data_IF_531092279769
#
_entry.id   IF_531092279769
#
_cell.length_a   1.000
_cell.length_b   1.000
_cell.length_c   1.000
_cell.angle_alpha   90.00
_cell.angle_beta   90.00
_cell.angle_gamma   90.00
#
_symmetry.space_group_name_H-M   'P 1'
#
loop_
_entity.id
_entity.type
_entity.pdbx_description
1 polymer ?
#
# COMPACT_ATOMS: atom_id res chain seq x y z
N UNK A 1 -20.06 -5.60 16.89
CA UNK A 1 -20.64 -3.79 16.84
C UNK A 1 -19.71 -3.03 17.28
N UNK A 2 -19.38 -1.89 16.50
CA UNK A 2 -18.60 -0.91 16.98
C UNK A 2 -19.27 -0.33 18.19
N UNK A 3 -18.00 0.33 18.67
CA UNK A 3 -18.59 1.24 20.26
C UNK A 3 -19.39 2.69 20.04
N UNK A 4 -20.72 3.10 21.15
CA UNK A 4 -21.20 4.02 20.42
C UNK A 4 -20.12 4.95 20.37
N UNK A 5 -19.07 5.10 21.10
CA UNK A 5 -18.13 6.66 21.35
C UNK A 5 -17.42 5.93 19.76
N UNK A 6 -17.24 5.13 19.32
CA UNK A 6 -16.71 5.08 18.27
C UNK A 6 -17.47 5.55 16.22
N UNK A 7 -18.95 5.34 16.82
CA UNK A 7 -20.21 5.63 16.23
C UNK A 7 -20.67 6.80 16.10
N UNK A 8 -20.09 7.73 17.04
CA UNK A 8 -20.28 8.92 17.18
C UNK A 8 -19.29 9.72 16.51
N UNK A 9 -17.96 9.04 17.04
CA UNK A 9 -16.72 9.60 16.24
C UNK A 9 -17.12 9.90 14.39
N UNK A 10 -17.42 8.40 13.55
CA UNK A 10 -17.19 8.46 12.70
C UNK A 10 -18.05 9.40 11.55
N UNK A 11 -19.32 9.30 12.39
CA UNK A 11 -20.40 10.68 12.40
C UNK A 11 -19.96 11.82 12.43
N UNK A 12 -19.33 12.52 13.19
CA UNK A 12 -18.83 13.71 13.53
C UNK A 12 -17.36 14.03 12.36
N UNK A 13 -16.61 13.00 12.09
CA UNK A 13 -15.66 13.11 11.20
C UNK A 13 -16.08 12.71 9.46
N UNK A 14 -17.13 12.51 9.08
CA UNK A 14 -17.99 11.89 8.00
C UNK A 14 -17.70 12.78 7.01
N UNK A 15 -17.70 13.71 6.85
CA UNK A 15 -17.78 15.05 6.18
C UNK A 15 -16.26 15.25 5.61
N UNK A 16 -15.47 15.21 7.07
CA UNK A 16 -13.92 15.30 6.00
C UNK A 16 -13.18 14.72 5.72
N UNK A 17 -13.56 13.41 6.19
CA UNK A 17 -13.05 11.99 5.63
C UNK A 17 -13.61 11.72 3.70
N UNK A 18 -14.64 12.22 3.46
CA UNK A 18 -15.40 12.60 2.37
C UNK A 18 -14.52 13.50 1.75
N UNK A 19 -14.22 14.91 2.00
CA UNK A 19 -13.04 15.58 1.20
C UNK A 19 -12.02 15.11 0.72
N UNK A 20 -11.32 14.24 1.95
CA UNK A 20 -10.31 13.64 1.71
C UNK A 20 -10.40 12.42 0.43
N UNK A 21 -11.30 11.48 0.45
CA UNK A 21 -12.04 10.95 -0.81
C UNK A 21 -12.25 11.12 -1.96
N UNK A 22 -12.83 12.56 -1.69
CA UNK A 22 -13.20 13.22 -3.25
C UNK A 22 -11.50 13.85 -3.75
N UNK A 23 -10.62 13.93 -2.66
CA UNK A 23 -9.19 14.46 -3.53
C UNK A 23 -8.75 13.23 -3.98
N UNK A 24 -8.45 12.15 -3.16
CA UNK A 24 -7.68 10.97 -3.67
C UNK A 24 -8.50 10.19 -5.19
N UNK A 25 -10.02 10.20 -4.91
CA UNK A 25 -10.58 9.87 -5.88
C UNK A 25 -10.23 10.51 -7.30
N UNK A 26 -10.38 12.01 -6.99
CA UNK A 26 -9.77 12.87 -8.17
C UNK A 26 -8.71 12.75 -8.84
N UNK A 27 -7.34 12.62 -7.72
CA UNK A 27 -6.20 12.32 -8.79
C UNK A 27 -6.23 10.59 -9.05
N UNK A 28 -7.18 9.64 -8.89
CA UNK A 28 -6.94 8.19 -9.28
C UNK A 28 -7.80 8.30 -10.64
N UNK A 29 -8.70 9.83 -11.04
CA UNK A 29 -9.65 9.59 -12.00
C UNK A 29 -11.52 9.48 -12.04
N UNK A 30 -11.27 9.16 -10.73
CA UNK A 30 -12.64 7.93 -10.22
C UNK A 30 -13.44 9.04 -9.14
N UNK A 31 -13.67 10.28 -9.71
CA UNK A 31 -14.35 11.31 -8.48
C UNK A 31 -15.64 11.04 -8.17
N UNK A 32 -16.12 10.38 -9.25
CA UNK A 32 -17.90 10.53 -8.62
C UNK A 32 -18.00 8.44 -7.92
N UNK A 33 -16.74 7.93 -7.56
CA UNK A 33 -16.93 7.27 -6.70
C UNK A 33 -16.31 7.44 -5.39
N UNK A 34 -16.01 8.56 -4.79
CA UNK A 34 -15.52 8.99 -3.36
C UNK A 34 -16.55 8.53 -2.69
N UNK A 35 -17.54 8.72 -2.77
CA UNK A 35 -18.52 8.50 -1.34
C UNK A 35 -18.56 7.01 -1.39
N UNK A 36 -18.60 5.82 -2.08
CA UNK A 36 -18.60 4.84 -2.21
C UNK A 36 -17.02 3.76 -1.79
N UNK A 37 -16.12 4.40 -2.00
CA UNK A 37 -14.90 4.39 -1.30
C UNK A 37 -15.09 4.40 0.09
N UNK A 38 -15.10 5.87 0.79
CA UNK A 38 -15.19 6.31 1.77
C UNK A 38 -16.39 5.04 2.44
N UNK A 39 -17.65 4.77 1.82
CA UNK A 39 -18.24 3.54 2.57
C UNK A 39 -17.90 2.62 2.44
N UNK A 40 -17.10 1.91 1.65
CA UNK A 40 -16.17 0.62 2.03
C UNK A 40 -15.37 0.74 2.98
N UNK A 41 -14.77 2.13 2.98
CA UNK A 41 -13.65 1.99 4.09
C UNK A 41 -14.24 1.78 5.46
N UNK A 42 -15.74 2.94 5.07
CA UNK A 42 -16.39 2.35 6.87
C UNK A 42 -16.48 1.08 7.01
N UNK A 43 -17.69 0.77 6.43
CA UNK A 43 -17.93 -1.06 6.69
C UNK A 43 -16.40 -1.63 7.12
N UNK A 44 -15.73 -1.62 5.99
CA UNK A 44 -14.07 -2.94 6.44
C UNK A 44 -14.02 -1.78 7.96
N UNK A 45 -13.69 -1.24 8.20
CA UNK A 45 -13.66 -0.44 9.98
C UNK A 45 -14.60 -1.12 10.65
N UNK A 46 -15.84 -1.00 10.59
CA UNK A 46 -16.85 -1.63 11.59
C UNK A 46 -16.66 -3.26 11.73
N UNK A 47 -16.22 -3.96 10.85
CA UNK A 47 -15.99 -5.12 10.65
C UNK A 47 -14.40 -5.15 12.06
N UNK A 48 -13.90 -4.67 12.20
CA UNK A 48 -12.89 -4.40 13.11
C UNK A 48 -13.36 -4.54 14.63
N UNK A 49 -12.09 -5.19 15.20
CA UNK A 49 -12.60 -5.81 16.80
C UNK A 49 -12.93 -4.47 17.37
N UNK A 50 -13.48 -3.94 18.04
CA UNK A 50 -14.29 -3.27 18.73
C UNK A 50 -12.74 -2.80 19.91
N UNK A 51 -12.28 -3.75 20.85
CA UNK A 51 -11.03 -3.23 21.17
C UNK A 51 -10.04 -2.46 20.33
N UNK A 52 -9.97 -2.83 19.07
CA UNK A 52 -8.73 -2.34 18.26
C UNK A 52 -9.21 -0.43 18.41
N UNK A 53 -10.46 -0.83 17.72
CA UNK A 53 -11.28 0.62 17.20
C UNK A 53 -11.19 1.28 18.71
N UNK A 54 -11.35 0.85 19.66
CA UNK A 54 -11.60 2.13 20.98
C UNK A 54 -10.03 2.57 21.13
N UNK A 55 -8.65 1.62 20.95
CA UNK A 55 -7.43 1.91 21.13
C UNK A 55 -6.99 2.43 20.04
N UNK A 56 -7.25 2.46 18.45
CA UNK A 56 -7.55 3.74 17.39
C UNK A 56 -7.71 5.02 18.20
N UNK A 57 -9.00 5.08 18.65
CA UNK A 57 -9.53 6.30 19.24
C UNK A 57 -9.14 6.98 20.43
N UNK A 58 -8.67 6.42 21.31
CA UNK A 58 -8.36 6.78 22.51
C UNK A 58 -6.49 7.54 21.88
N UNK A 59 -6.11 6.71 21.09
CA UNK A 59 -4.63 6.82 20.95
C UNK A 59 -4.67 8.50 20.02
N UNK A 60 -3.72 9.48 20.34
CA UNK A 60 -3.71 10.75 19.76
C UNK A 60 -2.24 11.12 19.12
N UNK A 61 -2.20 11.72 18.11
CA UNK A 61 -0.85 12.25 17.67
C UNK A 61 -0.98 13.48 16.74
N UNK A 62 -0.12 14.60 17.02
CA UNK A 62 -0.19 15.73 16.60
C UNK A 62 -1.79 16.24 16.39
N UNK A 63 -2.92 15.97 17.58
CA UNK A 63 -4.27 16.68 18.02
C UNK A 63 -5.47 15.66 16.73
N UNK A 64 -4.61 14.64 16.14
CA UNK A 64 -5.65 13.85 15.26
C UNK A 64 -5.41 12.06 16.48
N UNK A 65 -6.64 11.35 16.04
CA UNK A 65 -6.35 10.05 16.61
C UNK A 65 -5.69 9.47 15.58
N UNK A 66 -5.32 8.28 16.13
CA UNK A 66 -4.16 7.60 15.09
C UNK A 66 -5.79 6.63 14.58
N UNK A 67 -7.29 6.72 15.00
CA UNK A 67 -8.00 6.06 13.85
C UNK A 67 -8.67 7.30 12.59
N UNK A 68 -8.10 8.40 12.81
CA UNK A 68 -8.10 9.16 11.46
C UNK A 68 -6.91 8.92 10.55
N UNK A 69 -5.70 8.79 11.23
CA UNK A 69 -4.74 8.41 10.51
C UNK A 69 -5.23 6.91 9.81
N UNK A 70 -5.84 5.99 10.02
CA UNK A 70 -5.99 4.83 9.76
C UNK A 70 -6.50 4.57 8.62
N UNK A 71 -8.24 5.46 9.03
CA UNK A 71 -9.40 5.33 7.51
C UNK A 71 -8.77 6.41 6.38
N UNK A 72 -7.37 7.41 7.00
CA UNK A 72 -7.37 8.35 5.58
C UNK A 72 -5.88 7.37 4.95
N UNK A 73 -5.49 7.12 5.05
CA UNK A 73 -4.33 5.67 4.96
C UNK A 73 -5.81 4.51 3.89
N UNK A 74 -6.42 3.94 4.31
CA UNK A 74 -7.28 3.34 3.72
C UNK A 74 -8.24 3.53 2.75
N UNK A 75 -8.89 5.13 2.90
CA UNK A 75 -8.93 6.20 1.55
C UNK A 75 -8.43 6.00 0.88
N UNK A 76 -7.01 6.39 0.91
CA UNK A 76 -5.44 6.55 -0.01
C UNK A 76 -5.49 5.17 -0.77
N UNK A 77 -5.64 4.01 -0.15
CA UNK A 77 -5.32 2.77 -0.78
C UNK A 77 -6.34 2.22 -1.50
N UNK A 78 -7.77 2.49 -1.30
CA UNK A 78 -8.76 2.06 -1.80
C UNK A 78 -9.27 2.97 -3.31
N UNK A 79 -8.39 3.75 -3.28
CA UNK A 79 -9.17 5.18 -4.65
C UNK A 79 -7.72 4.53 -5.24
N UNK A 80 -5.87 4.53 -5.03
CA UNK A 80 -5.23 4.51 -5.47
C UNK A 80 -4.77 2.97 -6.28
N UNK A 81 -4.59 2.02 -5.60
CA UNK A 81 -4.38 0.65 -5.60
C UNK A 81 -5.18 0.28 -6.66
N UNK A 82 -5.00 -0.36 -7.88
CA UNK A 82 -6.21 -1.50 -8.74
C UNK A 82 -6.29 -2.59 -7.62
N UNK A 83 -5.33 -3.54 -7.08
CA UNK A 83 -5.53 -4.38 -6.38
C UNK A 83 -6.84 -4.57 -5.04
N UNK A 84 -6.70 -3.07 -4.62
CA UNK A 84 -7.53 -2.68 -3.46
C UNK A 84 -9.15 -3.31 -3.38
N UNK A 85 -9.66 -3.70 -2.14
CA UNK A 85 -10.76 -4.59 -1.75
C UNK A 85 -11.51 -3.81 -2.23
N UNK A 86 -11.74 -1.99 -2.40
CA UNK A 86 -12.54 -1.60 -3.35
C UNK A 86 -12.89 -2.07 -4.82
N UNK A 87 -11.50 -1.72 -5.55
CA UNK A 87 -11.89 -2.26 -7.20
C UNK A 87 -11.76 -3.61 -7.79
N UNK A 88 -11.20 -4.36 -6.48
CA UNK A 88 -11.60 -6.00 -6.47
C UNK A 88 -13.10 -6.61 -6.63
N UNK A 89 -14.01 -5.64 -5.33
CA UNK A 89 -14.95 -5.93 -5.40
C UNK A 89 -16.15 -5.17 -6.55
N UNK A 90 -16.01 -4.16 -6.76
CA UNK A 90 -16.79 -3.24 -7.48
C UNK A 90 -16.84 -3.21 -9.22
N UNK A 91 -14.86 -3.01 -9.18
CA UNK A 91 -14.32 -3.47 -10.82
C UNK A 91 -13.93 -4.73 -10.69
N UNK A 92 -14.56 -5.84 -10.67
CA UNK A 92 -12.73 -6.59 -10.96
C UNK A 92 -12.77 -6.31 -12.59
N UNK A 93 -11.30 -6.76 -12.99
CA UNK A 93 -10.52 -6.95 -14.06
C UNK A 93 -11.98 -7.57 -14.83
N UNK A 94 -12.18 -7.04 -16.01
CA UNK A 94 -12.98 -8.00 -17.25
C UNK A 94 -12.56 -9.08 -17.51
N UNK A 95 -13.07 -10.31 -16.48
CA UNK A 95 -12.65 -11.17 -17.16
C UNK A 95 -13.39 -11.34 -18.38
N UNK A 96 -13.08 -11.27 -19.31
CA UNK A 96 -13.67 -11.06 -21.05
C UNK A 96 -13.44 -13.02 -20.84
N UNK A 97 -14.68 -13.47 -20.67
CA UNK A 97 -15.69 -14.67 -21.11
C UNK A 97 -15.12 -15.61 -22.28
N UNK A 98 -14.74 -14.22 -23.04
CA UNK A 98 -14.29 -14.94 -24.51
C UNK A 98 -12.50 -14.47 -25.08
N UNK A 99 -12.07 -14.82 -23.87
CA UNK A 99 -10.22 -14.96 -24.52
C UNK A 99 -10.44 -16.28 -24.27
N UNK A 100 -10.31 -16.54 -25.65
CA UNK A 100 -9.62 -17.75 -25.78
C UNK A 100 -7.88 -17.98 -25.83
N UNK A 101 -7.50 -18.14 -24.12
CA UNK A 101 -6.50 -18.63 -23.82
C UNK A 101 -5.56 -19.32 -24.78
N UNK A 102 -6.46 -20.15 -25.58
CA UNK A 102 -5.39 -21.24 -26.40
C UNK A 102 -4.89 -20.23 -27.91
N UNK A 103 -5.48 -18.94 -28.19
CA UNK A 103 -4.82 -18.04 -29.30
C UNK A 103 -4.15 -17.00 -28.69
N UNK A 104 -3.76 -16.87 -27.27
CA UNK A 104 -2.48 -16.45 -26.85
C UNK A 104 -1.25 -17.41 -27.42
N UNK A 105 -0.86 -17.14 -28.74
CA UNK A 105 0.54 -17.64 -29.08
C UNK A 105 1.33 -16.95 -28.04
N UNK A 106 1.21 -17.60 -26.98
CA UNK A 106 2.37 -16.74 -26.05
C UNK A 106 3.49 -17.39 -26.65
N UNK A 107 4.20 -16.78 -27.28
CA UNK A 107 6.03 -16.56 -27.78
C UNK A 107 5.97 -16.88 -25.96
N UNK A 108 6.43 -18.23 -26.17
CA UNK A 108 7.37 -18.70 -25.30
C UNK A 108 8.55 -18.06 -25.83
N UNK A 109 8.76 -17.01 -25.10
CA UNK A 109 9.95 -16.48 -25.61
C UNK A 109 10.83 -16.88 -24.32
N UNK A 110 11.38 -18.27 -25.04
CA UNK A 110 12.85 -19.46 -24.24
C UNK A 110 13.82 -18.85 -24.40
N UNK A 111 13.58 -17.30 -24.37
CA UNK A 111 14.82 -16.67 -23.75
C UNK A 111 14.47 -16.86 -22.09
N UNK A 112 15.46 -17.94 -21.78
CA UNK A 112 15.91 -18.32 -20.57
C UNK A 112 16.37 -16.91 -19.88
N UNK A 113 15.69 -16.50 -18.96
CA UNK A 113 15.68 -15.62 -18.41
C UNK A 113 17.19 -15.53 -17.83
N UNK A 114 17.74 -14.55 -18.90
CA UNK A 114 19.60 -14.56 -18.84
C UNK A 114 19.49 -13.90 -18.00
N UNK A 115 20.34 -15.02 -17.05
CA UNK A 115 20.99 -14.89 -15.94
C UNK A 115 21.27 -13.67 -15.23
N UNK A 116 20.01 -12.38 -14.92
CA UNK A 116 20.54 -11.44 -14.82
C UNK A 116 20.70 -11.42 -13.07
N UNK A 117 20.35 -12.41 -12.33
CA UNK A 117 21.29 -12.47 -10.91
C UNK A 117 22.63 -12.35 -10.88
N UNK A 118 23.57 -12.87 -12.10
CA UNK A 118 24.92 -12.64 -12.27
C UNK A 118 25.33 -10.93 -13.05
N UNK A 119 25.02 -10.20 -13.42
CA UNK A 119 24.37 -8.88 -13.48
C UNK A 119 24.13 -8.08 -12.65
N UNK A 120 22.99 -8.66 -11.39
CA UNK A 120 22.92 -7.62 -10.50
C UNK A 120 23.69 -7.91 -9.53
N UNK A 121 24.45 -8.65 -9.30
CA UNK A 121 25.04 -9.25 -8.30
C UNK A 121 27.10 -8.19 -8.54
N UNK A 122 26.94 -8.55 -9.88
CA UNK A 122 28.20 -7.68 -10.83
C UNK A 122 27.53 -5.99 -10.05
N UNK A 123 26.85 -5.75 -10.43
CA UNK A 123 26.51 -4.34 -9.96
C UNK A 123 26.37 -3.75 -8.62
N UNK A 124 26.08 -4.78 -7.51
CA UNK A 124 26.03 -4.86 -6.65
C UNK A 124 27.40 -4.62 -5.99
N UNK A 125 28.28 -5.20 -6.55
CA UNK A 125 29.69 -5.27 -6.06
C UNK A 125 30.58 -4.13 -6.41
N UNK A 126 30.09 -3.53 -7.90
CA UNK A 126 30.68 -2.59 -7.79
C UNK A 126 30.04 -1.11 -7.03
N UNK A 127 28.72 -1.08 -6.77
CA UNK A 127 28.11 -0.16 -5.92
C UNK A 127 28.88 -0.16 -4.31
N UNK A 128 29.17 -1.32 -3.96
CA UNK A 128 29.64 -2.08 -2.57
C UNK A 128 31.41 -1.13 -2.62
N UNK A 129 32.04 -1.49 -3.88
CA UNK A 129 33.29 -1.12 -3.94
C UNK A 129 33.38 0.53 -3.88
N UNK A 130 32.99 0.82 -5.01
CA UNK A 130 32.56 2.71 -5.04
C UNK A 130 31.90 3.40 -3.55
N UNK A 131 31.56 2.36 -2.92
CA UNK A 131 30.89 2.62 -1.50
C UNK A 131 32.03 3.06 -0.28
N UNK A 132 32.85 1.72 -0.79
CA UNK A 132 33.83 1.76 0.34
C UNK A 132 35.21 2.94 0.15
N UNK A 133 34.86 3.06 -1.09
CA UNK A 133 36.58 4.39 -2.14
C UNK A 133 35.70 5.83 -1.45
N UNK A 134 34.65 5.94 -0.86
CA UNK A 134 34.12 7.16 -0.99
C UNK A 134 34.88 8.17 0.63
N UNK A 135 35.05 6.96 1.18
CA UNK A 135 35.56 7.32 2.77
C UNK A 135 34.20 7.85 3.31
N UNK A 136 33.37 7.82 3.50
CA UNK A 136 32.42 8.83 4.24
C UNK A 136 32.68 8.57 5.48
N UNK A 137 32.23 9.27 6.45
CA UNK A 137 32.42 9.59 7.98
C UNK A 137 31.31 8.62 8.62
N UNK A 138 31.91 7.79 9.46
CA UNK A 138 31.20 6.79 10.79
C UNK A 138 29.61 7.11 10.22
N UNK A 139 28.67 8.08 10.57
CA UNK A 139 27.50 8.04 10.37
C UNK A 139 27.24 7.81 9.11
N UNK A 140 27.37 8.79 8.32
CA UNK A 140 26.63 8.83 6.71
C UNK A 140 27.07 7.38 6.38
N UNK A 141 27.89 6.81 6.39
CA UNK A 141 28.33 5.29 6.18
C UNK A 141 27.06 4.07 6.73
N UNK A 142 26.59 4.55 8.28
CA UNK A 142 25.62 3.73 8.90
C UNK A 142 24.51 3.89 8.10
N UNK A 143 24.23 5.26 8.32
CA UNK A 143 22.51 5.82 7.27
C UNK A 143 22.47 5.34 6.05
N UNK A 144 23.67 4.86 4.86
CA UNK A 144 23.37 4.49 3.81
C UNK A 144 23.54 2.98 3.78
N UNK A 145 24.04 2.47 4.82
CA UNK A 145 24.37 1.01 4.43
C UNK A 145 22.50 0.40 5.22
N UNK A 146 22.53 1.40 6.69
CA UNK A 146 20.86 0.68 6.88
C UNK A 146 19.44 0.74 6.14
N UNK A 147 19.63 2.06 5.09
CA UNK A 147 18.47 2.56 3.93
C UNK A 147 18.84 1.85 2.51
N UNK A 148 20.19 1.09 1.94
CA UNK A 148 20.46 0.31 0.70
C UNK A 148 20.78 -0.64 1.40
N UNK A 149 20.88 -2.12 2.53
CA UNK A 149 21.44 -2.95 2.76
C UNK A 149 20.35 -4.06 3.16
N UNK A 150 19.47 -3.06 4.47
CA UNK A 150 18.63 -3.64 5.41
C UNK A 150 17.56 -4.25 4.95
N UNK A 151 17.14 -3.21 3.49
CA UNK A 151 16.07 -3.60 2.65
C UNK A 151 16.01 -4.99 1.74
N UNK A 152 17.29 -5.20 2.25
CA UNK A 152 17.28 -6.82 1.50
C UNK A 152 17.68 -7.71 2.16
N UNK A 153 17.91 -7.61 3.34
CA UNK A 153 17.72 -8.93 4.53
C UNK A 153 16.14 -8.94 4.74
N UNK A 154 15.10 -8.23 4.73
CA UNK A 154 14.01 -8.49 4.89
C UNK A 154 12.97 -9.29 3.93
N UNK A 155 13.27 -9.01 2.83
CA UNK A 155 13.13 -10.16 1.83
C UNK A 155 13.51 -11.14 1.47
N UNK A 156 14.40 -11.94 2.06
CA UNK A 156 14.58 -13.07 2.36
C UNK A 156 14.26 -13.64 3.07
N UNK A 157 13.70 -13.24 4.25
CA UNK A 157 13.47 -14.11 5.42
C UNK A 157 12.02 -14.35 5.27
N UNK A 158 11.35 -13.84 4.33
CA UNK A 158 9.58 -13.95 4.25
C UNK A 158 9.41 -15.32 3.16
N UNK A 159 10.31 -15.95 2.70
CA UNK A 159 9.97 -16.86 1.54
C UNK A 159 11.04 -18.19 1.89
N UNK A 160 10.81 -18.88 3.43
CA UNK A 160 10.95 -20.17 3.96
C UNK A 160 9.73 -20.30 4.85
#
# INVERSE_FOLDING_TARGET
MASEAVNNYITKRYERWLDYSLYHCGLAGIPDEATDVLNEVICSLLQKKNRLLDKLLETRKNGYTELDFFVLKMIKLNASSPTSQYRSRYKPLPADDNVDYTRLDIEDSSDEPEDRNAEILEKLHLVRETFESLDLGTVAARVFEFHSFAFHSFTLEVIW
#
